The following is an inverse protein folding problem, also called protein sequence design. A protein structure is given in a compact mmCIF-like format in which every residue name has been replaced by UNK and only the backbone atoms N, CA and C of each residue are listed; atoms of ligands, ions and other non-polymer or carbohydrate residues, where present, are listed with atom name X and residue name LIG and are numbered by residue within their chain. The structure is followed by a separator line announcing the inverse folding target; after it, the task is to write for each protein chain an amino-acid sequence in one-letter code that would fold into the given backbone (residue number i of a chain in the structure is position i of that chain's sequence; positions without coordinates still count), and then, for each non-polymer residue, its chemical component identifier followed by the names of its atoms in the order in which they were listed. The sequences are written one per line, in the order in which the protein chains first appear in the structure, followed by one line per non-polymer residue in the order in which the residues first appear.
data_IF_159495092611
#
_entry.id   IF_159495092611
#
_cell.length_a   1.000
_cell.length_b   1.000
_cell.length_c   1.000
_cell.angle_alpha   90.00
_cell.angle_beta   90.00
_cell.angle_gamma   90.00
#
_symmetry.space_group_name_H-M   'P 1'
#
loop_
_entity.id
_entity.type
_entity.pdbx_description
1 polymer ?
#
# COMPACT_ATOMS: atom_id res chain seq x y z
N UNK A 1 6.89 2.20 4.99
CA UNK A 1 7.07 2.98 4.77
C UNK A 1 9.00 3.31 5.43
N UNK A 2 8.78 3.65 6.84
CA UNK A 2 9.87 3.96 7.28
C UNK A 2 11.20 2.71 6.33
N UNK A 3 11.09 1.74 6.24
CA UNK A 3 12.15 0.58 5.21
C UNK A 3 12.37 1.12 4.01
N UNK A 4 11.46 1.57 3.06
CA UNK A 4 11.00 1.45 1.69
C UNK A 4 12.03 3.57 1.87
N UNK A 5 11.63 3.94 2.40
CA UNK A 5 12.60 4.97 2.71
C UNK A 5 14.20 4.79 2.90
N UNK A 6 13.86 3.99 3.95
CA UNK A 6 15.99 3.89 3.67
C UNK A 6 16.50 2.77 2.45
N UNK A 7 15.53 2.44 2.43
CA UNK A 7 16.34 1.66 1.05
C UNK A 7 16.09 2.72 -0.34
N UNK A 8 15.43 3.95 -0.80
CA UNK A 8 15.77 4.61 -1.41
C UNK A 8 17.18 5.58 -1.33
N UNK A 9 17.23 6.03 0.04
CA UNK A 9 18.09 6.63 0.66
C UNK A 9 19.70 6.10 0.28
N UNK A 10 19.69 4.58 0.55
CA UNK A 10 20.71 3.85 0.14
C UNK A 10 20.80 3.44 -1.15
N UNK A 11 20.28 3.20 -1.57
CA UNK A 11 20.43 3.38 -3.26
C UNK A 11 20.69 4.59 -3.91
N UNK A 12 20.27 6.01 -3.39
CA UNK A 12 20.44 7.21 -3.62
C UNK A 12 21.94 7.54 -3.67
N UNK A 13 22.57 7.11 -2.21
CA UNK A 13 23.70 7.27 -2.29
C UNK A 13 24.51 6.68 -2.67
N UNK A 14 24.57 5.51 -3.71
CA UNK A 14 25.49 4.92 -4.82
C UNK A 14 27.03 4.87 -3.84
N UNK A 15 27.00 4.14 -2.71
CA UNK A 15 27.86 3.51 -2.14
C UNK A 15 27.89 1.90 -2.09
N UNK A 16 26.59 1.33 -2.17
CA UNK A 16 26.44 0.04 -2.41
C UNK A 16 27.27 -0.65 -4.08
N UNK A 17 27.52 -1.56 -3.73
CA UNK A 17 28.02 -2.63 -5.06
C UNK A 17 26.77 -2.91 -5.70
N UNK A 18 26.75 -3.56 -6.62
CA UNK A 18 25.91 -3.64 -8.09
C UNK A 18 25.00 -4.92 -7.15
N UNK A 19 25.76 -5.46 -6.34
CA UNK A 19 25.24 -6.92 -5.81
C UNK A 19 23.76 -6.44 -4.93
N UNK A 20 24.72 -5.69 -3.94
CA UNK A 20 23.90 -5.01 -2.84
C UNK A 20 23.02 -4.33 -3.22
N UNK A 21 22.68 -3.34 -4.54
CA UNK A 21 21.80 -2.52 -4.59
C UNK A 21 20.76 -3.30 -5.40
N UNK A 22 21.19 -4.60 -6.11
CA UNK A 22 20.11 -5.11 -6.99
C UNK A 22 19.22 -5.91 -5.71
N UNK A 23 19.87 -6.21 -4.67
CA UNK A 23 19.41 -7.16 -3.30
C UNK A 23 18.15 -5.87 -2.95
N UNK A 24 18.48 -4.68 -2.25
CA UNK A 24 17.85 -3.51 -1.89
C UNK A 24 16.79 -3.18 -2.84
N UNK A 25 16.96 -2.85 -4.05
CA UNK A 25 16.05 -2.62 -5.15
C UNK A 25 15.08 -3.83 -5.02
N UNK A 26 15.41 -5.04 -4.93
CA UNK A 26 14.16 -6.30 -5.32
C UNK A 26 13.35 -5.91 -3.70
N UNK A 27 14.15 -5.65 -2.61
CA UNK A 27 12.89 -5.53 -1.37
C UNK A 27 11.87 -4.67 -1.58
N UNK A 28 12.77 -3.31 -2.05
CA UNK A 28 11.96 -2.21 -2.27
C UNK A 28 11.01 -2.31 -3.18
N UNK A 29 10.77 -2.94 -3.98
CA UNK A 29 9.94 -3.41 -5.20
C UNK A 29 8.94 -4.51 -4.15
N UNK A 30 9.54 -5.28 -3.48
CA UNK A 30 7.76 -6.11 -2.84
C UNK A 30 7.57 -5.15 -1.61
N UNK A 31 8.10 -4.12 -1.09
CA UNK A 31 7.91 -3.31 0.22
C UNK A 31 6.59 -2.52 -0.66
N UNK A 32 6.88 -1.66 -2.30
CA UNK A 32 5.74 -1.03 -2.46
C UNK A 32 4.43 -2.13 -2.98
N UNK A 33 4.76 -2.76 -3.85
CA UNK A 33 3.95 -3.74 -4.15
C UNK A 33 3.14 -3.72 -2.71
N UNK A 34 3.25 -4.53 -1.31
CA UNK A 34 2.61 -4.90 -0.40
C UNK A 34 2.34 -3.16 0.15
N UNK A 35 2.86 -2.36 -0.07
CA UNK A 35 1.92 -0.95 0.27
C UNK A 35 0.59 -0.81 -0.90
N UNK A 36 1.18 -1.03 -1.79
CA UNK A 36 0.17 -0.54 -2.62
C UNK A 36 -1.09 -1.76 -2.61
N UNK A 37 -1.24 -2.48 -2.25
CA UNK A 37 -2.01 -3.30 -2.30
C UNK A 37 -2.90 -2.98 -1.00
N UNK A 38 -2.39 -2.59 0.17
CA UNK A 38 -2.98 -2.15 0.94
C UNK A 38 -3.84 -0.93 1.21
N UNK A 39 -3.59 -0.34 0.63
CA UNK A 39 -3.92 1.41 -0.14
C UNK A 39 -5.27 0.93 -0.78
N UNK A 40 -5.05 0.01 -2.02
CA UNK A 40 -6.23 -0.48 -2.67
C UNK A 40 -7.42 -1.07 -2.04
N UNK A 41 -6.81 -1.56 -0.80
CA UNK A 41 -7.61 -2.51 0.42
C UNK A 41 -8.52 -1.67 1.35
N UNK A 42 -8.13 -0.09 1.30
CA UNK A 42 -8.58 0.46 2.11
C UNK A 42 -9.11 1.73 1.72
N UNK A 43 -9.02 1.69 0.35
CA UNK A 43 -10.12 2.70 -0.56
C UNK A 43 -11.01 2.30 -1.00
N UNK A 44 -11.05 0.90 -1.28
CA UNK A 44 -12.70 -0.06 -1.59
C UNK A 44 -13.17 -0.34 -0.21
N UNK A 45 -12.24 -0.55 0.87
CA UNK A 45 -13.35 -0.42 1.87
C UNK A 45 -14.07 1.48 2.86
N UNK A 46 -13.34 2.41 2.20
CA UNK A 46 -13.70 3.54 2.28
C UNK A 46 -14.90 3.91 1.61
N UNK A 47 -14.94 3.37 -0.20
CA UNK A 47 -15.80 3.08 -1.25
C UNK A 47 -16.60 2.37 -0.92
N UNK A 48 -16.86 1.40 0.10
CA UNK A 48 -17.81 0.69 0.92
C UNK A 48 -18.59 1.45 1.81
N UNK A 49 -17.89 2.21 2.65
CA UNK A 49 -18.39 2.71 3.85
C UNK A 49 -19.19 4.61 3.59
N UNK A 50 -18.93 4.59 1.75
CA UNK A 50 -19.58 6.16 1.35
C UNK A 50 -20.21 5.45 0.22
N UNK A 51 -21.11 4.83 0.34
CA UNK A 51 -21.77 4.11 -0.34
C UNK A 51 -23.27 4.36 -0.34
N UNK A 52 -23.81 5.36 -1.24
CA UNK A 52 -25.42 5.22 -0.58
C UNK A 52 -26.14 5.22 -2.23
N UNK A 53 -27.66 4.80 -1.46
CA UNK A 53 -28.89 4.30 -2.52
C UNK A 53 -29.09 5.22 -3.65
N UNK A 54 -30.19 4.93 -4.53
CA UNK A 54 -30.38 5.71 -5.17
C UNK A 54 -31.28 6.89 -4.81
N UNK A 55 -31.57 7.06 -3.62
CA UNK A 55 -32.37 7.94 -3.00
C UNK A 55 -31.28 9.27 -1.87
N UNK A 56 -30.25 8.57 -2.33
CA UNK A 56 -29.33 9.67 -1.57
C UNK A 56 -28.66 8.50 0.13
N UNK A 57 -29.35 8.12 0.52
CA UNK A 57 -28.84 7.82 2.08
C UNK A 57 -28.07 6.59 2.14
N UNK A 58 -27.07 6.80 2.98
CA UNK A 58 -26.18 5.44 3.30
C UNK A 58 -26.19 3.82 3.24
N UNK A 59 -25.79 3.09 2.57
CA UNK A 59 -25.89 2.33 2.42
C UNK A 59 -25.62 1.35 3.85
N UNK A 60 -26.58 0.37 4.82
CA UNK A 60 -25.75 -0.16 5.61
C UNK A 60 -26.03 -1.73 5.92
N UNK A 61 -25.28 -2.36 5.92
CA UNK A 61 -24.79 -3.93 6.13
C UNK A 61 -24.74 -3.80 7.66
N UNK A 62 -25.40 -5.02 7.90
CA UNK A 62 -24.48 -5.44 9.75
C UNK A 62 -23.34 -6.16 9.40
N UNK A 63 -22.92 -5.90 10.13
CA UNK A 63 -21.06 -5.96 10.20
C UNK A 63 -20.66 -7.24 10.72
N UNK A 64 -21.73 -8.16 11.22
CA UNK A 64 -21.69 -9.52 12.28
C UNK A 64 -21.63 -10.13 11.01
N UNK A 65 -22.46 -10.20 9.80
CA UNK A 65 -22.53 -11.39 8.55
C UNK A 65 -21.18 -11.81 8.11
N UNK A 66 -20.54 -12.46 8.37
CA UNK A 66 -19.72 -13.48 7.99
C UNK A 66 -19.29 -14.62 9.04
#
# INVERSE_FOLDING_TARGET
MRRLSHIVEDLEGGALSLEESLARFEEGVRLARSSQARLDAAEARVEELMRMDEEGNPVVRDLDAD
#
